data_IF_077763299648
#
_entry.id   IF_077763299648
#
_cell.length_a   1.000
_cell.length_b   1.000
_cell.length_c   1.000
_cell.angle_alpha   90.00
_cell.angle_beta   90.00
_cell.angle_gamma   90.00
#
_symmetry.space_group_name_H-M   'P 1'
#
loop_
_entity.id
_entity.type
_entity.pdbx_description
1 polymer ?
#
# COMPACT_ATOMS: atom_id res chain seq x y z
N UNK A 1 9.34 5.57 -28.25
CA UNK A 1 9.02 5.76 -26.64
C UNK A 1 8.86 4.80 -25.76
N UNK A 2 10.05 4.54 -25.04
CA UNK A 2 9.94 3.05 -24.26
C UNK A 2 9.05 3.40 -23.15
N UNK A 3 8.78 3.15 -22.15
CA UNK A 3 8.12 2.91 -21.25
C UNK A 3 8.84 2.13 -19.62
N UNK A 4 8.39 3.12 -18.94
CA UNK A 4 9.07 2.68 -17.66
C UNK A 4 8.25 2.37 -16.37
N UNK A 5 8.42 1.50 -15.40
CA UNK A 5 7.70 1.15 -14.32
C UNK A 5 8.51 1.48 -13.02
N UNK A 6 7.90 2.20 -12.00
CA UNK A 6 8.64 2.42 -10.57
C UNK A 6 7.72 1.56 -9.82
N UNK A 7 8.27 0.80 -8.73
CA UNK A 7 7.59 -0.01 -7.81
C UNK A 7 7.56 0.55 -6.52
N UNK A 8 7.10 1.23 -5.12
CA UNK A 8 7.60 1.43 -4.31
C UNK A 8 6.60 0.75 -3.34
N UNK A 9 7.39 0.10 -2.29
CA UNK A 9 6.62 -0.44 -0.85
C UNK A 9 7.10 1.55 0.07
N UNK A 10 6.03 1.39 0.55
CA UNK A 10 5.79 2.89 1.31
C UNK A 10 6.06 4.43 0.80
N UNK A 11 7.53 4.30 0.85
CA UNK A 11 8.00 5.39 -0.27
C UNK A 11 9.18 4.84 -0.32
N UNK A 12 10.09 3.74 -0.35
CA UNK A 12 11.25 3.17 -0.96
C UNK A 12 11.15 2.57 -2.18
N UNK A 13 12.00 3.02 -3.19
CA UNK A 13 11.88 2.63 -4.68
C UNK A 13 12.50 0.69 -4.51
N UNK A 14 11.46 -0.18 -5.10
CA UNK A 14 11.85 -2.07 -4.71
C UNK A 14 12.19 -2.08 -6.15
N UNK A 15 11.71 -1.66 -7.39
CA UNK A 15 11.70 -1.68 -8.65
C UNK A 15 11.50 -0.39 -9.64
N UNK A 16 12.69 -0.86 -10.39
CA UNK A 16 12.64 0.93 -11.59
C UNK A 16 12.83 -0.74 -12.77
N UNK A 17 12.27 -0.78 -13.38
CA UNK A 17 12.03 -1.76 -14.79
C UNK A 17 11.60 -0.34 -16.07
N UNK A 18 12.44 -0.56 -17.26
CA UNK A 18 12.09 -0.42 -18.87
C UNK A 18 11.49 -1.25 -19.80
N UNK A 19 10.76 -1.41 -20.52
CA UNK A 19 10.11 -2.29 -21.34
C UNK A 19 10.32 -1.14 -22.33
N UNK A 20 10.06 -1.90 -23.39
CA UNK A 20 10.92 -1.74 -25.08
C UNK A 20 9.52 -0.96 -25.68
N UNK A 21 9.25 -0.23 -26.70
CA UNK A 21 8.17 0.27 -27.48
C UNK A 21 7.56 -0.43 -28.47
N UNK A 22 8.54 -1.26 -28.76
CA UNK A 22 7.79 -2.68 -29.91
C UNK A 22 6.73 -3.77 -29.42
N UNK A 23 6.73 -3.74 -27.56
CA UNK A 23 5.23 -4.47 -27.42
C UNK A 23 4.46 -3.41 -27.01
N UNK A 24 3.24 -3.88 -27.39
CA UNK A 24 1.64 -3.56 -26.90
C UNK A 24 1.42 -3.46 -25.65
N UNK A 25 1.84 -4.34 -25.34
CA UNK A 25 1.33 -4.78 -23.93
C UNK A 25 2.69 -6.08 -22.83
N UNK A 26 2.75 -5.65 -21.65
CA UNK A 26 3.76 -5.85 -21.31
C UNK A 26 3.18 -7.01 -19.76
N UNK A 27 3.45 -7.80 -19.66
CA UNK A 27 3.23 -8.33 -17.70
C UNK A 27 3.92 -8.61 -17.23
N UNK A 28 3.87 -8.67 -15.82
CA UNK A 28 5.56 -8.96 -15.07
C UNK A 28 4.93 -8.69 -13.73
N UNK A 29 5.57 -9.41 -13.27
CA UNK A 29 5.40 -8.59 -11.53
C UNK A 29 6.66 -9.17 -10.56
N UNK A 30 6.54 -8.50 -9.21
CA UNK A 30 7.70 -8.73 -8.60
C UNK A 30 6.86 -9.39 -7.13
N UNK A 31 8.19 -10.18 -6.20
CA UNK A 31 7.70 -10.78 -4.99
C UNK A 31 8.61 -9.62 -4.20
N UNK A 32 7.65 -9.39 -2.81
CA UNK A 32 8.50 -8.19 -1.91
C UNK A 32 8.17 -9.09 -1.19
N UNK A 33 9.83 -9.05 -0.47
CA UNK A 33 9.92 -9.84 0.59
C UNK A 33 10.59 -8.55 2.09
N UNK A 34 10.92 -9.26 2.82
CA UNK A 34 11.98 -7.97 4.13
C UNK A 34 13.42 -8.20 3.73
N UNK A 35 13.76 -9.00 2.23
CA UNK A 35 14.85 -9.19 1.69
C UNK A 35 14.98 -8.33 0.59
N UNK A 36 14.25 -7.89 0.29
CA UNK A 36 14.09 -6.92 -1.09
C UNK A 36 14.59 -5.53 -1.19
N UNK A 37 15.62 -5.14 -2.12
CA UNK A 37 16.57 -4.12 -1.92
C UNK A 37 15.74 -2.89 -2.03
N UNK A 38 16.17 -1.91 -1.51
CA UNK A 38 15.65 -0.46 -1.54
C UNK A 38 16.77 -0.13 -2.50
N UNK A 39 16.24 0.44 -4.11
CA UNK A 39 16.86 1.25 -4.73
C UNK A 39 17.42 2.73 -4.82
N UNK A 40 16.66 3.30 -4.22
CA UNK A 40 16.85 4.96 -4.26
C UNK A 40 17.36 4.73 -2.88
N UNK A 41 18.23 4.21 -2.43
CA UNK A 41 19.11 4.60 -1.46
C UNK A 41 20.56 5.21 -1.88
N UNK A 42 20.75 6.52 -1.49
CA UNK A 42 21.94 7.27 -1.99
C UNK A 42 22.93 6.73 -1.91
N UNK A 43 23.55 5.54 -0.87
CA UNK A 43 24.64 5.09 -0.75
C UNK A 43 25.09 3.25 -0.38
N UNK A 44 23.95 2.86 -0.40
CA UNK A 44 23.58 1.55 0.20
C UNK A 44 23.39 0.69 -0.87
N UNK A 45 23.77 -0.17 -1.63
CA UNK A 45 23.12 -1.29 -2.52
C UNK A 45 22.94 -2.49 -1.75
N UNK A 46 23.26 -2.63 -0.09
CA UNK A 46 22.54 -3.56 0.59
C UNK A 46 21.48 -3.48 1.19
N UNK A 47 21.11 -2.53 0.97
CA UNK A 47 19.68 -1.92 2.45
C UNK A 47 18.81 -2.57 1.98
N UNK A 48 18.66 -3.38 2.45
CA UNK A 48 16.74 -4.25 1.90
C UNK A 48 15.62 -3.73 3.21
N UNK A 49 14.68 -4.35 2.36
CA UNK A 49 13.44 -3.48 3.35
C UNK A 49 13.08 -4.76 5.31
N UNK A 50 14.20 -5.04 5.45
CA UNK A 50 14.09 -5.72 6.60
C UNK A 50 13.54 -4.80 7.86
N UNK A 51 13.80 -3.35 7.67
CA UNK A 51 13.35 -2.74 9.22
C UNK A 51 11.75 -1.77 8.89
N UNK A 52 11.85 -1.99 7.34
CA UNK A 52 10.35 -1.40 7.39
C UNK A 52 8.82 -2.99 6.70
N UNK A 53 9.22 -3.96 6.24
CA UNK A 53 8.63 -5.15 6.13
C UNK A 53 7.72 -5.51 7.99
N UNK A 54 6.77 -4.32 8.54
CA UNK A 54 6.57 -4.64 9.81
C UNK A 54 5.12 -5.05 9.69
N UNK A 55 4.99 -5.04 10.94
CA UNK A 55 3.51 -5.77 11.09
C UNK A 55 2.72 -3.99 10.80
N UNK A 56 1.56 -4.22 10.12
CA UNK A 56 1.18 -2.80 10.62
C UNK A 56 0.16 -2.66 8.63
N UNK A 57 0.13 -1.19 8.76
CA UNK A 57 -0.58 -0.83 7.01
C UNK A 57 0.90 -0.45 6.56
N UNK A 58 0.61 -0.78 4.87
CA UNK A 58 1.78 -0.10 4.42
C UNK A 58 1.11 0.04 2.85
N UNK A 59 1.69 0.86 1.95
CA UNK A 59 1.27 1.02 0.91
C UNK A 59 2.19 0.41 -0.52
N UNK A 60 1.66 -0.47 -1.76
CA UNK A 60 2.03 -0.32 -2.34
C UNK A 60 1.67 0.72 -3.52
N UNK A 61 3.02 1.54 -4.23
CA UNK A 61 2.33 1.66 -5.64
C UNK A 61 3.57 1.90 -6.28
N UNK A 62 2.73 1.84 -7.84
CA UNK A 62 3.44 1.67 -9.07
C UNK A 62 3.30 3.17 -9.87
N UNK A 63 4.19 3.29 -10.47
CA UNK A 63 4.36 4.39 -11.46
C UNK A 63 4.82 4.10 -12.78
N UNK A 64 3.66 4.89 -13.65
CA UNK A 64 4.16 4.44 -15.39
C UNK A 64 4.98 5.94 -15.93
N UNK A 65 6.06 5.57 -16.44
CA UNK A 65 6.69 6.84 -17.22
C UNK A 65 6.70 6.45 -18.63
N UNK A 66 6.54 7.44 -19.88
CA UNK A 66 7.17 7.74 -20.80
C UNK A 66 9.08 8.04 -20.83
N UNK A 67 9.91 7.35 -21.66
CA UNK A 67 11.13 7.38 -21.62
C UNK A 67 11.62 7.63 -22.48
N UNK A 68 12.11 8.72 -23.04
CA UNK A 68 12.58 9.54 -24.31
C UNK A 68 14.03 9.66 -24.52
N UNK A 69 15.05 9.04 -25.21
CA UNK A 69 16.02 9.54 -25.29
C UNK A 69 16.92 8.82 -23.86
N UNK A 70 16.98 7.69 -23.59
CA UNK A 70 17.16 7.22 -21.99
C UNK A 70 16.28 8.28 -20.76
N UNK A 71 15.87 9.03 -21.06
CA UNK A 71 15.48 10.40 -19.99
C UNK A 71 14.19 9.57 -19.36
N UNK A 72 13.50 9.48 -18.50
CA UNK A 72 12.42 9.76 -17.68
C UNK A 72 11.51 11.13 -17.80
N UNK A 73 9.81 11.35 -18.42
CA UNK A 73 9.24 12.49 -17.95
C UNK A 73 8.74 12.29 -16.82
N UNK A 74 8.16 13.30 -16.90
CA UNK A 74 6.80 12.87 -15.80
C UNK A 74 5.95 11.81 -15.58
N UNK A 75 5.69 11.37 -14.42
CA UNK A 75 4.95 10.08 -14.38
C UNK A 75 3.35 10.28 -14.80
N UNK A 76 2.82 9.65 -15.83
CA UNK A 76 1.56 9.70 -16.56
C UNK A 76 0.44 9.13 -15.66
N UNK A 77 0.98 8.06 -15.01
CA UNK A 77 -0.33 7.68 -14.22
C UNK A 77 0.62 6.15 -13.32
N UNK A 78 -0.61 6.47 -12.14
CA UNK A 78 -0.10 5.59 -11.04
C UNK A 78 -0.89 4.59 -9.90
N UNK A 79 -0.98 3.83 -9.47
CA UNK A 79 -2.04 3.05 -8.76
C UNK A 79 -1.30 2.55 -7.52
N UNK A 80 -1.86 2.91 -6.39
CA UNK A 80 -1.84 2.84 -5.09
C UNK A 80 -2.45 2.02 -4.52
N UNK A 81 -1.89 0.56 -3.95
CA UNK A 81 -2.98 -0.58 -3.03
C UNK A 81 -2.10 -0.43 -1.62
N UNK A 82 -3.12 -0.24 -0.58
CA UNK A 82 -3.31 -0.57 1.15
C UNK A 82 -2.70 -2.06 1.01
N UNK A 83 -1.90 -2.30 1.81
CA UNK A 83 -1.92 -3.80 2.22
C UNK A 83 -1.59 -3.75 3.63
N UNK A 84 -2.10 -4.95 4.65
CA UNK A 84 -1.82 -4.99 5.87
C UNK A 84 -0.61 -6.40 5.80
N UNK A 85 0.38 -6.09 6.67
CA UNK A 85 1.18 -7.11 6.94
C UNK A 85 1.14 -7.70 8.59
N UNK A 86 0.65 -9.13 8.61
CA UNK A 86 0.94 -9.35 9.82
C UNK A 86 1.51 -10.14 10.51
N UNK A 87 2.24 -9.85 11.80
CA UNK A 87 3.19 -10.80 12.07
C UNK A 87 2.47 -11.77 13.27
N UNK A 88 2.25 -13.05 13.26
CA UNK A 88 1.56 -13.45 14.18
C UNK A 88 2.59 -13.43 15.44
N UNK A 89 3.49 -13.38 15.55
CA UNK A 89 4.28 -12.85 17.13
C UNK A 89 3.80 -11.62 17.63
N UNK A 90 3.64 -10.31 16.70
CA UNK A 90 3.63 -9.09 17.23
C UNK A 90 1.52 -9.56 18.53
N UNK A 91 1.78 -8.59 19.76
CA UNK A 91 0.23 -8.40 20.50
C UNK A 91 -0.42 -7.23 20.26
N UNK A 92 0.06 -6.73 19.03
CA UNK A 92 -0.49 -5.32 18.86
C UNK A 92 -2.05 -5.88 17.99
N UNK A 93 -3.23 -5.19 18.32
CA UNK A 93 -4.40 -5.39 17.48
C UNK A 93 -4.45 -4.19 16.30
N UNK A 94 -5.13 -4.75 15.10
CA UNK A 94 -4.51 -3.40 13.74
C UNK A 94 -6.32 -3.40 13.51
N UNK A 95 -6.50 -2.22 12.73
CA UNK A 95 -8.09 -2.01 12.20
C UNK A 95 -7.12 -1.35 11.15
N UNK A 96 -8.14 -1.94 10.22
CA UNK A 96 -7.67 -1.10 8.92
C UNK A 96 -9.18 -0.79 7.69
N UNK A 97 -9.52 0.15 7.52
CA UNK A 97 -10.68 0.03 6.06
C UNK A 97 -10.24 -0.40 4.58
N UNK A 98 -11.32 -0.57 4.11
CA UNK A 98 -11.09 -1.15 2.81
C UNK A 98 -11.47 0.44 1.71
N UNK A 99 -12.23 0.10 0.93
CA UNK A 99 -12.19 1.44 -0.05
C UNK A 99 -13.26 2.32 0.49
N UNK A 100 -13.38 3.44 0.47
CA UNK A 100 -14.54 4.41 0.43
C UNK A 100 -14.51 5.50 -0.08
N UNK A 101 -15.79 6.10 -0.39
CA UNK A 101 -15.63 7.76 -1.34
C UNK A 101 -14.95 8.52 -0.33
N UNK A 102 -14.36 9.69 -0.59
CA UNK A 102 -13.74 11.01 -0.08
C UNK A 102 -15.09 11.91 -0.32
N UNK A 103 -16.11 12.10 -0.79
CA UNK A 103 -16.95 12.92 -1.21
C UNK A 103 -18.32 12.26 -1.01
N UNK A 104 -19.76 12.87 -0.26
CA UNK A 104 -20.65 12.16 -0.66
C UNK A 104 -21.36 13.85 -0.59
N UNK A 105 -22.80 13.19 -1.15
CA UNK A 105 -24.24 13.90 -0.91
C UNK A 105 -24.57 13.99 0.14
N UNK A 106 -25.59 14.85 0.83
CA UNK A 106 -26.32 14.75 1.99
C UNK A 106 -27.10 13.47 2.00
N UNK A 107 -27.63 12.96 0.85
CA UNK A 107 -28.39 12.10 0.87
C UNK A 107 -27.95 10.69 0.59
N UNK A 108 -26.93 10.45 0.73
CA UNK A 108 -26.05 9.25 0.36
C UNK A 108 -25.63 8.45 1.73
N UNK A 109 -25.52 7.42 1.37
CA UNK A 109 -25.12 6.77 3.02
C UNK A 109 -23.77 6.05 2.72
N UNK A 110 -23.13 6.52 4.03
CA UNK A 110 -21.69 6.44 4.14
C UNK A 110 -21.68 4.99 4.14
N UNK A 111 -20.77 3.96 3.62
CA UNK A 111 -20.77 2.69 3.91
C UNK A 111 -18.64 2.40 4.00
N UNK A 112 -18.56 2.27 5.78
CA UNK A 112 -16.73 1.85 5.59
C UNK A 112 -16.54 0.36 5.80
N UNK A 113 -16.24 -0.19 5.09
CA UNK A 113 -15.93 -1.67 5.20
C UNK A 113 -14.60 -1.65 6.19
N UNK A 114 -14.48 -2.40 7.09
CA UNK A 114 -13.29 -2.30 8.00
C UNK A 114 -12.95 -3.98 7.79
N UNK A 115 -11.19 -4.39 8.55
CA UNK A 115 -11.34 -5.48 8.99
C UNK A 115 -10.42 -5.18 10.57
N UNK A 116 -11.14 -6.50 11.66
CA UNK A 116 -9.49 -5.85 12.86
C UNK A 116 -8.92 -7.53 12.50
N UNK A 117 -7.98 -7.51 13.05
CA UNK A 117 -6.71 -8.55 13.63
C UNK A 117 -6.57 -8.22 14.86
N UNK A 118 -6.86 -9.46 15.62
CA UNK A 118 -6.82 -8.96 17.40
C UNK A 118 -5.87 -10.38 17.51
N UNK A 119 -4.93 -10.03 17.76
CA UNK A 119 -3.64 -11.51 17.67
C UNK A 119 -4.14 -11.79 19.87
N UNK A 120 -4.77 -11.07 20.44
CA UNK A 120 -5.11 -12.05 21.80
C UNK A 120 -6.49 -12.55 21.86
N UNK A 121 -6.95 -12.80 20.74
CA UNK A 121 -8.24 -13.43 20.51
C UNK A 121 -9.22 -13.16 21.85
N UNK A 122 -9.11 -11.50 21.92
CA UNK A 122 -10.71 -11.22 23.08
C UNK A 122 -11.68 -10.27 22.04
N UNK A 123 -12.67 -10.16 22.81
CA UNK A 123 -13.65 -9.70 22.18
C UNK A 123 -13.40 -7.94 22.02
N UNK A 124 -13.34 -7.77 20.35
CA UNK A 124 -13.00 -6.37 20.24
C UNK A 124 -14.01 -5.28 20.28
N UNK A 125 -14.06 -4.21 20.67
CA UNK A 125 -15.00 -3.15 20.03
C UNK A 125 -14.21 -1.95 19.04
N UNK A 126 -15.34 -1.46 18.00
CA UNK A 126 -14.71 -0.63 17.17
C UNK A 126 -15.78 0.43 17.40
N UNK A 127 -15.25 1.58 17.29
CA UNK A 127 -15.89 2.95 17.74
C UNK A 127 -15.87 3.67 16.41
N UNK A 128 -16.85 4.34 15.82
CA UNK A 128 -17.01 5.13 15.03
C UNK A 128 -17.32 6.59 15.65
N UNK A 129 -16.12 7.45 15.08
CA UNK A 129 -16.11 8.94 15.47
C UNK A 129 -16.85 10.16 14.39
N UNK A 130 -17.97 10.81 14.57
CA UNK A 130 -17.77 12.01 13.62
C UNK A 130 -17.21 13.53 14.00
N UNK A 131 -16.46 14.25 14.18
CA UNK A 131 -16.06 15.28 14.71
C UNK A 131 -15.75 15.17 16.34
N UNK A 132 -15.16 13.90 16.65
CA UNK A 132 -15.02 13.72 17.95
C UNK A 132 -15.88 13.35 18.45
N UNK A 133 -17.61 13.10 18.15
CA UNK A 133 -18.49 12.59 18.46
C UNK A 133 -18.37 10.68 18.47
N UNK A 134 -19.25 10.00 19.48
CA UNK A 134 -19.38 8.78 19.08
C UNK A 134 -20.76 8.55 18.26
N UNK A 135 -20.76 7.94 17.22
CA UNK A 135 -22.05 7.66 16.60
C UNK A 135 -22.27 6.19 16.77
N UNK A 136 -21.37 5.27 16.71
CA UNK A 136 -21.98 3.71 17.15
C UNK A 136 -20.23 2.87 16.91
N UNK A 137 -21.15 1.65 17.90
CA UNK A 137 -20.05 1.21 18.83
C UNK A 137 -20.68 -0.83 18.22
N UNK A 138 -19.10 -1.10 17.44
CA UNK A 138 -19.64 -2.32 17.25
C UNK A 138 -18.42 -3.32 17.83
N UNK A 139 -19.30 -4.47 18.35
CA UNK A 139 -18.43 -5.88 19.55
C UNK A 139 -18.39 -6.40 18.17
N UNK A 140 -17.00 -7.15 17.71
CA UNK A 140 -16.29 -8.14 17.40
C UNK A 140 -16.41 -9.68 17.86
N UNK A 141 -16.88 -10.58 17.64
CA UNK A 141 -16.53 -11.59 18.35
C UNK A 141 -16.07 -12.45 17.33
N UNK A 142 -14.56 -13.20 17.73
CA UNK A 142 -14.10 -14.46 16.85
C UNK A 142 -15.62 -15.51 16.67
#
# INVERSE_FOLDING_TARGET
VNSAIEVYFDNYLILDKEYSSTNTRNEDSITITKNTIILNNNNDSTMTLANYFLHGEHIIKAKLYFVNSGEKGNGTDFIEKEIVILDRSSKTPLIWTGDFKTEYYTYETIRIPFRVYDPNVTIAKVNLYKNGVLLSTREIAD
#
